data_IF_105514488649
#
_entry.id   IF_105514488649
#
_cell.length_a   1.000
_cell.length_b   1.000
_cell.length_c   1.000
_cell.angle_alpha   90.00
_cell.angle_beta   90.00
_cell.angle_gamma   90.00
#
_symmetry.space_group_name_H-M   'P 1'
#
loop_
_entity.id
_entity.type
_entity.pdbx_description
1 polymer ?
#
# COMPACT_ATOMS: atom_id res chain seq x y z
N UNK A 1 -39.10 -6.99 -63.93
CA UNK A 1 -37.99 -7.78 -62.48
C UNK A 1 -37.42 -6.92 -61.51
N UNK A 2 -37.93 -6.42 -60.42
CA UNK A 2 -37.62 -5.26 -59.75
C UNK A 2 -36.38 -5.27 -58.84
N UNK A 3 -35.07 -4.44 -59.16
CA UNK A 3 -34.12 -4.03 -58.75
C UNK A 3 -34.18 -3.07 -57.31
N UNK A 4 -35.65 -3.13 -56.56
CA UNK A 4 -35.44 -2.19 -55.56
C UNK A 4 -35.44 -3.35 -54.45
N UNK A 5 -35.29 -4.58 -54.54
CA UNK A 5 -35.87 -5.22 -52.87
C UNK A 5 -34.38 -5.67 -52.79
N UNK A 6 -33.05 -5.82 -53.38
CA UNK A 6 -31.81 -6.28 -52.89
C UNK A 6 -31.23 -4.81 -52.05
N UNK A 7 -31.33 -3.78 -52.49
CA UNK A 7 -30.59 -2.59 -51.53
C UNK A 7 -30.95 -2.60 -50.07
N UNK A 8 -32.23 -3.34 -49.51
CA UNK A 8 -32.43 -3.12 -48.08
C UNK A 8 -31.62 -3.90 -47.21
N UNK A 9 -31.51 -5.06 -47.77
CA UNK A 9 -30.83 -6.15 -47.34
C UNK A 9 -29.27 -5.82 -46.71
N UNK A 10 -28.64 -5.52 -47.86
CA UNK A 10 -27.39 -4.62 -47.24
C UNK A 10 -26.70 -3.92 -46.09
N UNK A 11 -27.86 -3.28 -46.22
CA UNK A 11 -28.20 -2.08 -45.07
C UNK A 11 -28.13 -2.53 -43.60
N UNK A 12 -28.82 -3.73 -43.17
CA UNK A 12 -29.08 -4.20 -42.16
C UNK A 12 -28.30 -4.87 -41.73
N UNK A 13 -26.89 -5.38 -42.39
CA UNK A 13 -25.95 -6.16 -41.95
C UNK A 13 -24.48 -5.57 -41.38
N UNK A 14 -24.50 -4.42 -41.63
CA UNK A 14 -23.48 -3.28 -41.75
C UNK A 14 -23.64 -2.46 -40.37
N UNK A 15 -25.05 -2.41 -39.79
CA UNK A 15 -25.10 -1.78 -38.41
C UNK A 15 -24.92 -2.50 -37.26
N UNK A 16 -24.82 -3.82 -37.28
CA UNK A 16 -24.38 -4.56 -36.33
C UNK A 16 -23.22 -4.84 -35.96
N UNK A 17 -22.41 -4.89 -36.80
CA UNK A 17 -20.68 -4.63 -36.87
C UNK A 17 -19.83 -3.56 -36.09
N UNK A 18 -20.78 -2.24 -35.24
CA UNK A 18 -20.25 -1.33 -34.91
C UNK A 18 -20.18 -1.29 -33.20
N UNK A 19 -21.57 -2.14 -32.79
CA UNK A 19 -21.81 -2.45 -31.37
C UNK A 19 -20.71 -3.28 -30.62
N UNK A 20 -19.79 -4.32 -31.39
CA UNK A 20 -19.15 -5.13 -30.73
C UNK A 20 -17.72 -4.58 -29.79
N UNK A 21 -17.44 -3.14 -29.79
CA UNK A 21 -16.66 -3.11 -29.55
C UNK A 21 -16.35 -1.52 -28.56
N UNK A 22 -17.20 -1.78 -27.45
CA UNK A 22 -16.79 -1.21 -26.34
C UNK A 22 -17.31 -1.92 -25.12
N UNK A 23 -17.04 -2.90 -24.75
CA UNK A 23 -17.20 -3.64 -23.26
C UNK A 23 -15.59 -4.32 -23.06
N UNK A 24 -14.59 -3.08 -22.91
CA UNK A 24 -13.46 -3.05 -22.20
C UNK A 24 -14.17 -2.16 -20.93
N UNK A 25 -14.72 -3.16 -19.98
CA UNK A 25 -15.04 -3.03 -19.05
C UNK A 25 -13.39 -2.31 -18.35
N UNK A 26 -13.66 -1.31 -17.25
CA UNK A 26 -12.63 -0.86 -16.59
C UNK A 26 -12.45 -2.36 -16.18
N UNK A 27 -12.10 -3.07 -15.79
CA UNK A 27 -10.98 -3.83 -14.66
C UNK A 27 -10.16 -3.14 -14.23
N UNK A 28 -10.39 -2.03 -13.48
CA UNK A 28 -10.21 -1.19 -12.00
C UNK A 28 -10.12 -2.47 -11.23
N UNK A 29 -9.40 -4.12 -11.44
CA UNK A 29 -9.69 -4.81 -10.30
C UNK A 29 -9.30 -4.17 -9.49
N UNK A 30 -9.98 -4.26 -8.27
CA UNK A 30 -9.61 -4.31 -6.98
C UNK A 30 -8.34 -5.22 -6.57
N UNK A 31 -6.97 -4.71 -6.79
CA UNK A 31 -5.66 -5.43 -6.54
C UNK A 31 -5.55 -6.15 -4.94
N UNK A 32 -6.70 -5.86 -4.06
CA UNK A 32 -6.09 -6.11 -3.07
C UNK A 32 -6.06 -8.05 -2.83
N UNK A 33 -5.97 -8.42 -4.00
CA UNK A 33 -5.15 -10.04 -3.98
C UNK A 33 -4.36 -10.54 -3.77
N UNK A 34 -3.22 -9.37 -4.07
CA UNK A 34 -1.56 -9.51 -3.99
C UNK A 34 -0.99 -9.22 -2.69
N UNK A 35 -0.39 -10.41 -2.60
CA UNK A 35 0.71 -10.37 -1.38
C UNK A 35 1.75 -8.99 -2.17
N UNK A 36 1.89 -8.18 -1.20
CA UNK A 36 2.83 -7.36 -1.49
C UNK A 36 3.34 -6.90 -0.33
N UNK A 37 4.91 -6.77 0.14
CA UNK A 37 5.45 -7.25 1.60
C UNK A 37 6.57 -6.39 1.34
N UNK A 38 7.04 -5.72 2.03
CA UNK A 38 8.81 -5.44 1.92
C UNK A 38 9.36 -6.30 2.58
N UNK A 39 10.35 -6.02 2.18
CA UNK A 39 11.60 -6.97 2.49
C UNK A 39 12.92 -6.42 2.67
N UNK A 40 13.29 -6.98 3.26
CA UNK A 40 14.93 -6.52 4.06
C UNK A 40 15.98 -6.50 2.63
N UNK A 41 16.34 -5.16 2.77
CA UNK A 41 17.09 -4.72 1.14
C UNK A 41 16.66 -4.64 0.07
N UNK A 42 15.24 -4.95 -0.18
CA UNK A 42 14.62 -4.75 -1.24
C UNK A 42 14.66 -2.98 -1.85
N UNK A 43 14.54 -2.99 -3.11
CA UNK A 43 14.45 -1.39 -3.63
C UNK A 43 13.43 -0.79 -4.68
N UNK A 44 12.38 -1.90 -4.51
CA UNK A 44 11.32 -1.84 -5.47
C UNK A 44 10.13 -0.70 -4.66
N UNK A 45 9.91 -0.66 -3.45
CA UNK A 45 8.89 0.59 -2.92
C UNK A 45 9.70 1.82 -4.02
N UNK A 46 8.68 2.83 -3.72
CA UNK A 46 8.87 4.90 -4.15
C UNK A 46 8.52 5.58 -3.22
N UNK A 47 8.24 6.88 -3.44
CA UNK A 47 7.16 8.25 -2.83
C UNK A 47 7.32 7.80 -1.24
N UNK A 48 8.50 7.78 -1.21
CA UNK A 48 8.96 8.14 0.36
C UNK A 48 8.45 8.98 1.32
N UNK A 49 8.20 8.69 2.41
CA UNK A 49 7.09 9.82 3.40
C UNK A 49 5.95 10.35 3.19
N UNK A 50 5.33 10.05 1.57
CA UNK A 50 4.04 9.80 1.48
C UNK A 50 3.22 8.80 2.35
N UNK A 51 1.90 9.47 2.08
CA UNK A 51 0.69 7.72 2.63
C UNK A 51 0.57 6.71 1.55
N UNK A 52 1.19 5.95 1.75
CA UNK A 52 1.43 4.57 0.72
C UNK A 52 -0.17 4.53 0.75
N UNK A 53 -1.23 4.75 1.29
CA UNK A 53 -2.47 3.74 1.55
C UNK A 53 -3.31 4.27 0.89
N UNK A 54 -3.05 5.75 0.72
CA UNK A 54 -3.69 6.76 -0.49
C UNK A 54 -4.03 5.50 -1.99
N UNK A 55 -3.15 5.20 -2.52
CA UNK A 55 -2.80 4.38 -3.42
C UNK A 55 -2.90 2.96 -3.41
N UNK A 56 -2.64 2.37 -2.25
CA UNK A 56 -2.36 0.97 -2.08
C UNK A 56 -3.63 0.54 -0.95
N UNK A 57 -4.78 0.77 -1.47
CA UNK A 57 -6.48 0.74 -0.91
C UNK A 57 -7.47 0.04 -2.32
N UNK A 58 -8.25 -0.98 -1.90
CA UNK A 58 -9.57 -1.46 -2.75
C UNK A 58 -9.79 -0.39 -3.78
N UNK A 59 -9.56 0.81 -3.34
CA UNK A 59 -10.18 1.77 -4.45
C UNK A 59 -8.88 2.62 -5.09
N UNK A 60 -7.89 2.08 -4.96
CA UNK A 60 -6.68 2.77 -5.77
C UNK A 60 -6.36 2.43 -6.34
N UNK A 61 -4.91 2.57 -6.92
CA UNK A 61 -4.28 2.56 -8.23
C UNK A 61 -3.10 1.73 -7.91
N UNK A 62 -2.55 1.22 -6.73
CA UNK A 62 -1.68 0.71 -6.40
C UNK A 62 -2.12 -0.68 -6.25
N UNK A 63 -0.71 -1.33 -6.57
CA UNK A 63 -1.08 -2.92 -6.00
C UNK A 63 -0.96 -3.73 -5.06
N UNK A 64 -1.95 -3.97 -4.71
CA UNK A 64 -1.87 -4.76 -2.75
C UNK A 64 -2.17 -3.64 -1.92
N UNK A 65 -3.74 -4.13 -1.34
CA UNK A 65 -4.14 -2.46 -0.33
C UNK A 65 -3.04 -3.30 0.79
N UNK A 66 -2.25 -2.44 1.15
CA UNK A 66 -1.51 -2.32 2.24
C UNK A 66 -2.40 -2.50 3.68
N UNK A 67 -1.94 -2.95 4.97
CA UNK A 67 -3.09 -3.58 6.20
C UNK A 67 -1.86 -2.08 7.14
N UNK A 68 -0.23 -2.33 6.65
CA UNK A 68 0.12 -0.87 7.79
C UNK A 68 1.44 -0.49 6.53
N UNK A 69 1.55 0.64 6.47
CA UNK A 69 2.93 1.05 5.64
C UNK A 69 3.40 2.33 6.40
N UNK A 70 4.39 2.73 6.18
CA UNK A 70 5.26 3.81 6.50
C UNK A 70 7.07 4.14 6.10
N UNK A 71 7.14 5.18 6.14
CA UNK A 71 9.10 5.37 6.20
C UNK A 71 9.21 5.67 7.20
N UNK A 72 10.85 5.22 7.72
CA UNK A 72 11.23 5.62 8.50
C UNK A 72 13.31 6.53 8.26
N UNK A 73 12.86 7.37 9.24
CA UNK A 73 14.14 7.58 8.88
C UNK A 73 15.16 8.09 9.88
N UNK A 74 16.28 8.47 9.85
CA UNK A 74 17.45 8.76 10.88
C UNK A 74 17.45 9.71 11.68
N UNK A 75 18.09 9.71 12.86
CA UNK A 75 17.75 10.73 13.94
C UNK A 75 17.55 12.16 13.37
N UNK A 76 18.39 12.54 12.36
CA UNK A 76 18.29 14.05 12.05
C UNK A 76 17.03 13.91 11.08
N UNK A 77 16.16 13.01 10.74
CA UNK A 77 15.23 12.78 9.94
C UNK A 77 15.42 13.64 8.51
N UNK A 78 16.39 13.54 8.17
CA UNK A 78 16.84 14.26 6.72
C UNK A 78 16.81 12.81 5.48
N UNK A 79 17.50 11.68 5.85
CA UNK A 79 17.65 10.16 5.14
C UNK A 79 16.96 9.02 6.07
N UNK A 80 16.50 8.31 4.90
CA UNK A 80 15.74 7.34 5.39
C UNK A 80 16.96 6.03 5.86
N UNK A 81 16.18 5.34 6.64
CA UNK A 81 17.10 4.01 7.24
C UNK A 81 16.86 3.20 5.77
N UNK A 82 17.68 2.06 5.80
CA UNK A 82 17.79 0.77 4.64
C UNK A 82 17.79 0.10 5.06
N UNK A 83 17.49 -0.39 6.20
CA UNK A 83 17.15 -1.85 7.13
C UNK A 83 16.63 -1.87 8.06
N UNK A 84 15.79 -2.76 8.88
CA UNK A 84 15.33 -2.53 10.46
C UNK A 84 13.88 -3.32 10.27
N UNK A 85 13.22 -3.06 11.19
CA UNK A 85 12.03 -3.39 10.98
C UNK A 85 10.84 -2.71 12.27
N UNK A 86 9.63 -2.85 12.10
CA UNK A 86 8.56 -2.61 12.43
C UNK A 86 8.03 -3.98 13.47
N UNK A 87 7.51 -3.82 14.71
CA UNK A 87 7.17 -4.83 15.10
C UNK A 87 5.44 -4.33 15.88
N UNK A 88 4.78 -5.26 15.69
CA UNK A 88 2.87 -4.72 16.37
C UNK A 88 2.76 -5.30 17.58
N UNK A 89 2.65 -5.26 18.70
CA UNK A 89 2.79 -5.53 19.76
C UNK A 89 1.22 -4.92 20.61
N UNK A 90 0.80 -6.23 21.02
CA UNK A 90 -1.09 -6.02 22.07
C UNK A 90 -0.89 -5.00 23.01
N UNK A 91 0.51 -4.93 23.74
CA UNK A 91 0.54 -3.72 24.66
C UNK A 91 1.87 -2.63 24.44
N UNK A 92 2.16 -1.79 25.11
CA UNK A 92 3.21 -0.62 24.92
C UNK A 92 4.37 -1.50 25.68
N UNK A 93 5.46 -0.53 25.28
CA UNK A 93 6.68 -0.89 25.47
C UNK A 93 7.17 -2.37 25.02
N UNK A 94 6.36 -2.75 23.93
CA UNK A 94 7.31 -4.51 23.69
C UNK A 94 6.65 -5.50 24.28
N UNK A 95 5.17 -5.44 25.07
CA UNK A 95 4.73 -5.99 26.07
C UNK A 95 3.52 -6.52 25.57
N UNK A 96 2.93 -8.09 25.64
CA UNK A 96 1.95 -8.78 25.48
C UNK A 96 2.72 -9.25 24.03
N UNK A 97 1.27 -9.69 22.74
CA UNK A 97 1.62 -10.66 22.08
C UNK A 97 2.28 -9.68 21.14
N UNK A 98 3.26 -10.32 20.16
CA UNK A 98 3.96 -9.43 19.16
C UNK A 98 2.68 -10.08 18.08
N UNK A 99 1.92 -9.30 17.04
CA UNK A 99 1.11 -10.01 15.78
C UNK A 99 1.74 -9.71 14.74
N UNK A 100 2.49 -8.67 14.37
CA UNK A 100 2.99 -8.51 13.04
C UNK A 100 4.36 -8.45 13.38
N UNK A 101 5.53 -8.72 11.94
CA UNK A 101 7.07 -7.58 12.36
C UNK A 101 6.94 -7.26 10.11
N UNK A 102 7.36 -6.60 10.03
CA UNK A 102 7.32 -5.97 8.95
C UNK A 102 8.86 -5.42 8.63
N UNK A 103 9.44 -6.05 8.03
CA UNK A 103 10.68 -5.10 7.39
C UNK A 103 10.94 -3.92 6.93
N UNK A 104 11.63 -3.00 6.72
CA UNK A 104 12.03 -1.79 6.01
C UNK A 104 13.39 -2.63 5.10
N UNK A 105 12.76 -1.97 3.85
CA UNK A 105 13.34 -1.92 2.88
C UNK A 105 14.68 -1.04 2.19
N UNK A 106 15.01 -1.69 1.30
CA UNK A 106 16.72 -0.84 1.36
C UNK A 106 15.57 0.57 0.80
N UNK A 107 14.97 1.10 0.45
CA UNK A 107 14.69 3.06 0.76
C UNK A 107 14.02 3.63 1.91
N UNK A 108 13.89 2.67 2.90
CA UNK A 108 13.30 3.46 4.15
C UNK A 108 11.65 3.04 4.14
N UNK A 109 11.04 2.54 3.75
CA UNK A 109 9.96 1.72 3.46
C UNK A 109 9.57 0.90 4.06
N UNK A 110 8.47 0.78 5.04
CA UNK A 110 7.85 -0.80 5.10
C UNK A 110 6.51 -0.69 4.95
N UNK A 111 5.75 -1.63 4.41
CA UNK A 111 4.51 -1.55 4.06
C UNK A 111 4.34 -3.53 3.98
N UNK A 112 3.12 -4.04 4.25
CA UNK A 112 2.10 -4.68 4.10
C UNK A 112 1.01 -5.63 4.02
N UNK A 113 0.80 -6.35 3.05
CA UNK A 113 -0.74 -6.77 2.81
C UNK A 113 -1.19 -8.14 3.44
N UNK A 114 -0.29 -8.51 4.45
CA UNK A 114 -0.21 -9.19 5.80
C UNK A 114 -1.74 -8.86 6.40
N UNK A 115 -2.72 -10.67 6.41
CA UNK A 115 -3.43 -9.73 7.33
C UNK A 115 -3.74 -9.80 8.95
N UNK A 116 -3.53 -8.92 9.07
CA UNK A 116 -3.83 -8.51 10.92
C UNK A 116 -4.78 -7.25 10.74
N UNK A 117 -4.68 -6.72 12.54
CA UNK A 117 -6.07 -5.26 12.85
C UNK A 117 -4.45 -5.00 13.33
N UNK A 118 -4.03 -3.71 12.49
CA UNK A 118 -3.22 -2.61 13.08
C UNK A 118 -3.91 -1.85 14.52
N UNK A 119 -5.15 -1.95 14.27
CA UNK A 119 -5.63 -0.58 15.32
C UNK A 119 -5.83 -1.06 16.44
N UNK A 120 -5.61 -0.64 17.64
CA UNK A 120 -5.02 -1.01 19.06
C UNK A 120 -3.65 -1.43 19.40
N UNK A 121 -3.31 -1.86 18.18
CA UNK A 121 -1.49 -2.29 18.78
C UNK A 121 -0.65 -1.28 18.74
N UNK A 122 0.67 -1.32 19.46
CA UNK A 122 1.93 -0.27 19.81
C UNK A 122 2.77 -0.63 18.96
N UNK A 123 3.67 0.03 17.63
CA UNK A 123 4.03 -0.69 17.10
C UNK A 123 5.63 0.33 17.81
N UNK A 124 6.52 -0.56 17.27
CA UNK A 124 7.73 -0.66 17.61
C UNK A 124 9.14 -0.40 16.79
N UNK A 125 9.93 0.58 16.07
CA UNK A 125 10.80 0.64 15.19
C UNK A 125 12.06 -0.11 15.80
N UNK A 126 12.63 -1.06 15.30
CA UNK A 126 13.62 -1.28 15.21
C UNK A 126 14.78 -0.74 13.99
N UNK A 127 15.97 -0.15 14.45
CA UNK A 127 16.76 0.67 13.44
C UNK A 127 17.80 -0.50 13.14
N UNK A 128 18.97 0.09 12.02
CA UNK A 128 19.65 -0.59 11.73
C UNK A 128 20.62 -1.48 12.56
N UNK A 129 21.28 -0.28 13.99
CA UNK A 129 22.10 -0.68 14.78
C UNK A 129 21.36 -1.45 15.73
N UNK A 130 19.82 -1.71 15.51
CA UNK A 130 19.38 -2.39 16.93
C UNK A 130 18.47 -1.24 17.62
N UNK A 131 18.91 -0.08 17.51
CA UNK A 131 18.16 1.29 18.34
C UNK A 131 16.62 0.91 18.03
N UNK A 132 15.68 1.15 19.22
CA UNK A 132 14.33 1.12 19.41
C UNK A 132 13.94 2.38 19.26
N UNK A 133 12.76 2.61 18.76
CA UNK A 133 11.50 3.94 19.04
C UNK A 133 10.49 3.10 19.07
N UNK A 134 9.46 3.73 20.16
CA UNK A 134 8.18 2.87 20.43
C UNK A 134 7.11 4.20 20.33
N UNK A 135 5.90 3.76 19.84
CA UNK A 135 4.78 4.81 19.74
C UNK A 135 3.60 4.75 21.40
N UNK A 136 4.04 6.00 21.96
CA UNK A 136 3.50 5.27 23.34
C UNK A 136 1.82 5.45 23.70
N UNK A 137 1.18 5.00 22.06
CA UNK A 137 0.09 5.40 21.83
C UNK A 137 -0.35 4.26 21.10
N UNK A 138 -1.77 3.31 21.15
CA UNK A 138 -2.19 2.56 20.23
C UNK A 138 -2.53 3.35 19.01
N UNK A 139 -2.24 2.26 18.00
CA UNK A 139 -2.78 2.83 16.32
C UNK A 139 -4.21 3.17 16.29
N UNK A 140 -4.75 4.08 16.30
CA UNK A 140 -5.71 3.76 15.05
C UNK A 140 -6.04 3.15 13.42
N UNK A 141 -4.71 3.26 13.25
CA UNK A 141 -5.03 3.00 11.36
C UNK A 141 -3.20 2.04 11.13
N UNK A 142 -3.35 1.46 10.30
CA UNK A 142 -2.04 1.30 10.26
C UNK A 142 -1.31 2.59 8.67
N UNK A 143 -1.78 3.28 8.44
CA UNK A 143 -1.37 4.49 7.84
C UNK A 143 -0.80 5.68 8.72
N UNK A 144 0.74 5.23 8.74
CA UNK A 144 1.44 5.54 9.61
C UNK A 144 2.25 7.01 9.08
N UNK A 145 2.31 7.25 8.13
CA UNK A 145 2.63 8.11 7.16
C UNK A 145 1.26 9.42 7.09
N UNK A 146 -0.13 8.73 7.47
CA UNK A 146 -0.76 10.01 7.70
C UNK A 146 -0.76 10.77 8.55
N UNK A 147 -0.05 10.69 9.81
CA UNK A 147 0.63 11.97 10.65
C UNK A 147 1.91 11.75 10.75
N UNK A 148 2.51 10.91 10.88
CA UNK A 148 4.13 10.84 11.09
C UNK A 148 4.75 11.63 9.53
N UNK A 149 5.16 13.11 9.77
CA UNK A 149 5.66 13.50 8.48
C UNK A 149 4.30 14.64 8.03
N UNK A 150 3.91 14.86 8.72
CA UNK A 150 2.56 15.64 8.20
C UNK A 150 1.91 16.55 9.91
N UNK A 151 1.37 15.77 10.62
CA UNK A 151 0.90 16.48 11.48
C UNK A 151 2.30 16.43 12.86
N UNK A 152 2.74 15.40 12.70
CA UNK A 152 3.81 15.03 14.20
C UNK A 152 5.32 14.75 13.02
N UNK A 153 6.17 14.68 14.03
CA UNK A 153 7.41 14.37 13.39
C UNK A 153 7.29 13.32 12.72
N UNK A 154 8.20 13.11 11.93
CA UNK A 154 8.64 11.74 10.64
C UNK A 154 9.21 10.80 11.57
N UNK A 155 8.59 9.82 11.48
CA UNK A 155 9.05 8.57 11.93
C UNK A 155 10.45 8.20 11.62
N UNK A 156 11.15 8.23 13.11
CA UNK A 156 12.85 8.00 12.98
C UNK A 156 13.26 6.90 13.77
N UNK A 157 14.29 6.51 13.73
CA UNK A 157 15.52 5.50 14.60
C UNK A 157 16.59 6.14 14.09
N UNK A 158 17.39 5.85 15.50
CA UNK A 158 18.91 6.05 15.28
C UNK A 158 19.66 4.79 14.83
#
# INVERSE_FOLDING_TARGET
MNTKKINAFLGAVLLCSVIGLSLNSCEGAFNCHEDNISAAGSNKSHNKGQNCMVCHRSSGEGEGCFIAAGTVYDANMMNTVSSGKVDFYTGPNETGTLKQTVFIDGKGNFYTTAKFSPEGLYPVVTGPTGNKKMMGSALSSGECNSCHGSSTDKLWVD
#
